data_IF_366189547602
#
_entry.id   IF_366189547602
#
_cell.length_a   1.000
_cell.length_b   1.000
_cell.length_c   1.000
_cell.angle_alpha   90.00
_cell.angle_beta   90.00
_cell.angle_gamma   90.00
#
_symmetry.space_group_name_H-M   'P 1'
#
loop_
_entity.id
_entity.type
_entity.pdbx_description
1 polymer ?
#
# COMPACT_ATOMS: atom_id res chain seq x y z
N UNK A 1 -62.60 -7.92 -31.69
CA UNK A 1 -62.67 -6.68 -32.54
C UNK A 1 -61.44 -6.80 -33.41
N UNK A 2 -60.90 -7.46 -34.22
CA UNK A 2 -59.80 -7.39 -35.29
C UNK A 2 -58.31 -7.15 -34.43
N UNK A 3 -57.72 -8.13 -35.17
CA UNK A 3 -56.13 -8.66 -35.42
C UNK A 3 -55.68 -7.87 -36.50
N UNK A 4 -54.43 -6.98 -37.03
CA UNK A 4 -53.61 -7.14 -37.44
C UNK A 4 -52.04 -6.72 -37.50
N UNK A 5 -50.84 -6.86 -37.87
CA UNK A 5 -50.38 -7.15 -39.40
C UNK A 5 -49.64 -7.91 -39.16
N UNK A 6 -49.33 -8.99 -40.16
CA UNK A 6 -48.93 -8.97 -41.89
C UNK A 6 -47.65 -9.74 -41.45
N UNK A 7 -47.65 -10.72 -42.37
CA UNK A 7 -46.18 -11.43 -42.66
C UNK A 7 -46.39 -11.86 -43.95
N UNK A 8 -46.02 -11.96 -45.14
CA UNK A 8 -45.56 -12.56 -46.43
C UNK A 8 -44.66 -11.24 -47.55
N UNK A 9 -43.86 -11.94 -47.89
CA UNK A 9 -43.78 -13.24 -49.05
C UNK A 9 -43.85 -12.18 -50.61
N UNK A 10 -42.87 -12.48 -51.54
CA UNK A 10 -42.29 -14.29 -52.00
C UNK A 10 -41.61 -13.56 -53.13
N UNK A 11 -40.67 -14.57 -53.58
CA UNK A 11 -40.08 -14.79 -54.87
C UNK A 11 -38.31 -15.13 -54.84
N UNK A 12 -38.10 -15.89 -55.45
CA UNK A 12 -36.68 -15.99 -55.57
C UNK A 12 -36.16 -16.80 -57.12
N UNK A 13 -35.71 -16.82 -57.64
CA UNK A 13 -35.02 -17.70 -59.16
C UNK A 13 -33.43 -17.97 -58.88
N UNK A 14 -33.53 -19.27 -58.70
CA UNK A 14 -31.85 -20.07 -59.04
C UNK A 14 -31.46 -19.52 -60.53
N UNK A 15 -30.10 -20.00 -60.68
CA UNK A 15 -29.40 -20.15 -62.12
C UNK A 15 -27.98 -20.44 -61.37
N UNK A 16 -27.44 -21.73 -62.02
CA UNK A 16 -26.64 -22.55 -61.81
C UNK A 16 -25.24 -22.28 -62.71
N UNK A 17 -24.40 -22.27 -62.22
CA UNK A 17 -22.60 -22.11 -61.70
C UNK A 17 -22.40 -21.99 -63.58
N UNK A 18 -21.04 -21.35 -63.87
CA UNK A 18 -19.43 -22.45 -64.18
C UNK A 18 -18.86 -22.28 -63.60
N UNK A 19 -17.73 -23.44 -63.01
CA UNK A 19 -16.60 -22.83 -63.22
C UNK A 19 -15.38 -22.39 -64.38
N UNK A 20 -14.69 -21.72 -64.03
CA UNK A 20 -13.88 -20.90 -64.83
C UNK A 20 -12.69 -20.55 -63.88
N UNK A 21 -11.74 -21.54 -64.16
CA UNK A 21 -9.96 -21.67 -63.58
C UNK A 21 -9.68 -20.52 -64.56
N UNK A 22 -9.12 -19.51 -64.22
CA UNK A 22 -8.18 -18.36 -64.67
C UNK A 22 -6.54 -18.71 -63.95
N UNK A 23 -5.25 -18.73 -64.71
CA UNK A 23 -4.38 -18.41 -64.08
C UNK A 23 -3.96 -17.56 -63.65
N UNK A 24 -3.37 -17.44 -62.39
CA UNK A 24 -2.79 -16.28 -61.50
C UNK A 24 -1.77 -16.55 -62.12
N UNK A 25 -1.32 -14.97 -62.46
CA UNK A 25 0.61 -15.14 -63.05
C UNK A 25 1.11 -15.04 -61.46
N UNK A 26 2.19 -15.60 -61.18
CA UNK A 26 3.36 -15.74 -60.11
C UNK A 26 3.86 -14.15 -59.94
N UNK A 27 3.17 -13.52 -58.69
CA UNK A 27 3.93 -12.58 -58.26
C UNK A 27 5.05 -12.46 -57.57
N UNK A 28 6.01 -12.07 -58.06
CA UNK A 28 7.45 -11.88 -57.73
C UNK A 28 7.24 -11.60 -56.12
N UNK A 29 8.49 -12.57 -55.23
CA UNK A 29 8.67 -12.74 -54.21
C UNK A 29 8.82 -10.71 -53.76
N UNK A 30 8.55 -10.46 -52.77
CA UNK A 30 9.55 -9.34 -52.57
C UNK A 30 10.97 -9.56 -51.82
N UNK A 31 11.94 -8.64 -51.66
CA UNK A 31 13.05 -9.36 -50.55
C UNK A 31 12.41 -9.29 -49.45
N UNK A 32 13.03 -10.26 -48.66
CA UNK A 32 13.20 -10.54 -47.31
C UNK A 32 13.55 -9.13 -46.90
N UNK A 33 12.32 -7.82 -46.36
CA UNK A 33 13.34 -6.80 -45.81
C UNK A 33 13.68 -7.56 -44.08
N UNK A 34 14.47 -7.26 -43.97
CA UNK A 34 15.00 -8.06 -42.55
C UNK A 34 13.87 -7.01 -41.16
N UNK A 35 13.12 -7.90 -40.91
CA UNK A 35 12.16 -6.82 -39.44
C UNK A 35 13.48 -6.63 -38.68
N UNK A 36 13.77 -5.34 -38.59
CA UNK A 36 14.17 -4.49 -37.90
C UNK A 36 13.21 -4.43 -36.61
N UNK A 37 13.43 -4.99 -35.21
CA UNK A 37 12.48 -4.53 -34.54
C UNK A 37 12.24 -3.19 -34.50
N UNK A 38 10.86 -2.98 -34.22
CA UNK A 38 10.25 -1.40 -34.01
C UNK A 38 10.96 -1.00 -32.70
N UNK A 39 11.64 -0.54 -32.27
CA UNK A 39 12.03 0.43 -31.11
C UNK A 39 11.00 0.96 -30.99
N UNK A 40 9.97 0.93 -29.76
CA UNK A 40 9.07 1.46 -29.07
C UNK A 40 9.64 2.91 -28.81
N UNK A 41 9.26 3.83 -29.92
CA UNK A 41 10.15 5.29 -29.34
C UNK A 41 9.54 5.51 -27.81
N UNK A 42 10.64 5.52 -27.49
CA UNK A 42 10.60 6.33 -25.72
C UNK A 42 10.03 7.63 -26.30
N UNK A 43 9.49 8.88 -25.29
CA UNK A 43 9.05 9.84 -25.23
C UNK A 43 11.02 10.76 -25.33
N UNK A 44 11.03 11.42 -26.49
CA UNK A 44 11.81 11.82 -27.15
C UNK A 44 12.69 12.90 -25.80
N UNK A 45 14.53 13.37 -25.65
CA UNK A 45 14.75 14.03 -24.36
C UNK A 45 14.87 13.11 -22.99
N UNK A 46 14.67 11.84 -23.25
CA UNK A 46 15.10 11.27 -21.68
C UNK A 46 16.48 11.61 -21.50
N UNK A 47 17.18 12.14 -19.76
CA UNK A 47 18.30 11.92 -19.53
C UNK A 47 18.43 10.83 -19.03
N UNK A 48 20.07 10.41 -19.04
CA UNK A 48 20.48 9.40 -17.67
C UNK A 48 20.88 9.85 -16.75
N UNK A 49 20.56 8.95 -15.67
CA UNK A 49 21.10 9.23 -14.13
C UNK A 49 21.81 8.20 -13.99
N UNK A 50 23.50 8.12 -13.13
CA UNK A 50 23.80 7.06 -12.55
C UNK A 50 23.49 6.75 -11.25
N UNK A 51 23.84 5.77 -10.75
CA UNK A 51 23.58 5.06 -9.16
C UNK A 51 24.05 4.17 -8.75
N UNK A 52 24.79 3.59 -8.24
CA UNK A 52 25.47 2.29 -7.61
C UNK A 52 25.50 1.32 -9.10
N UNK A 53 26.65 1.52 -9.90
CA UNK A 53 26.24 0.40 -10.95
C UNK A 53 25.49 0.37 -11.88
N UNK A 54 24.08 1.04 -12.41
CA UNK A 54 22.84 1.70 -12.78
C UNK A 54 23.13 2.72 -13.54
N UNK A 55 23.07 3.06 -14.46
CA UNK A 55 22.22 4.12 -15.77
C UNK A 55 20.61 3.48 -15.63
N UNK A 56 19.95 4.68 -15.11
CA UNK A 56 18.71 5.05 -15.09
C UNK A 56 18.12 5.94 -16.24
N UNK A 57 17.09 5.70 -17.02
CA UNK A 57 16.69 6.86 -17.79
C UNK A 57 15.68 7.43 -17.00
N UNK A 58 15.72 8.73 -17.49
CA UNK A 58 14.87 10.00 -17.07
C UNK A 58 13.97 10.66 -17.67
N UNK A 59 12.33 10.31 -18.06
CA UNK A 59 11.77 10.97 -18.85
C UNK A 59 12.29 12.63 -19.08
N UNK A 60 11.59 13.55 -19.88
CA UNK A 60 11.56 14.77 -19.70
C UNK A 60 10.38 15.05 -18.48
N UNK A 61 10.55 16.32 -17.78
CA UNK A 61 10.18 16.86 -16.95
C UNK A 61 10.01 15.95 -15.50
N UNK A 62 10.62 14.62 -15.53
CA UNK A 62 10.82 14.04 -14.39
C UNK A 62 11.49 14.58 -13.16
N UNK A 63 11.64 14.70 -12.49
CA UNK A 63 12.12 15.05 -11.07
C UNK A 63 12.63 14.09 -10.55
N UNK A 64 14.10 14.63 -10.33
CA UNK A 64 15.13 13.22 -9.61
C UNK A 64 15.45 13.28 -8.50
N UNK A 65 15.49 12.66 -7.34
CA UNK A 65 16.04 13.08 -6.03
C UNK A 65 16.64 12.35 -5.45
N UNK A 66 18.08 12.57 -4.97
CA UNK A 66 19.26 11.90 -4.63
C UNK A 66 18.51 11.90 -2.83
N UNK A 67 18.24 10.87 -2.28
CA UNK A 67 17.86 11.04 -1.08
C UNK A 67 19.48 10.80 0.44
N UNK A 68 20.64 9.82 -0.64
CA UNK A 68 21.61 10.56 0.25
C UNK A 68 21.68 11.45 0.37
N UNK A 69 21.76 12.74 -0.40
CA UNK A 69 21.84 14.24 0.09
C UNK A 69 20.26 14.68 0.91
N UNK A 70 19.13 14.31 0.96
CA UNK A 70 17.90 14.69 1.54
C UNK A 70 17.46 13.35 1.77
N UNK A 71 17.71 12.86 3.08
CA UNK A 71 17.11 11.89 3.87
C UNK A 71 16.06 11.86 3.71
N UNK A 72 15.86 13.17 4.48
CA UNK A 72 13.82 13.75 4.44
C UNK A 72 12.85 13.51 3.50
N UNK A 73 13.73 13.87 2.85
CA UNK A 73 12.81 13.57 1.26
C UNK A 73 11.45 12.11 1.16
N UNK A 74 10.86 12.64 1.65
CA UNK A 74 9.30 11.47 1.52
C UNK A 74 9.28 10.59 -0.18
N UNK A 75 9.55 9.92 -0.21
CA UNK A 75 9.35 8.75 -1.52
C UNK A 75 8.01 8.73 -2.15
N UNK A 76 7.56 9.68 -2.92
CA UNK A 76 6.05 10.10 -3.26
C UNK A 76 5.57 9.13 -4.37
N UNK A 77 4.95 8.29 -4.84
CA UNK A 77 4.08 7.67 -5.79
C UNK A 77 3.16 8.26 -6.60
N UNK A 78 2.35 9.38 -5.91
CA UNK A 78 1.35 10.22 -6.45
C UNK A 78 2.19 11.85 -7.76
N UNK A 79 3.57 11.18 -8.11
CA UNK A 79 4.40 12.54 -8.95
C UNK A 79 5.29 11.42 -9.46
N UNK A 80 5.64 11.58 -10.96
CA UNK A 80 6.35 11.60 -12.13
C UNK A 80 8.21 11.58 -11.24
N UNK A 81 8.70 11.11 -11.24
CA UNK A 81 10.20 11.09 -10.20
C UNK A 81 10.98 9.92 -10.08
N UNK A 82 12.00 9.86 -10.20
CA UNK A 82 12.75 9.11 -9.78
C UNK A 82 13.60 9.31 -8.54
N UNK A 83 13.66 8.21 -7.63
CA UNK A 83 14.63 8.32 -6.51
C UNK A 83 15.27 7.53 -6.23
N UNK A 84 16.85 8.01 -5.95
CA UNK A 84 17.96 7.23 -6.04
C UNK A 84 18.84 7.54 -4.58
N UNK A 85 18.84 6.13 -3.86
CA UNK A 85 19.51 6.17 -2.54
C UNK A 85 18.59 5.82 -1.67
N UNK A 86 18.79 5.32 -0.56
CA UNK A 86 18.16 5.06 0.91
C UNK A 86 17.25 6.18 1.63
N UNK A 87 15.92 5.86 1.42
CA UNK A 87 15.56 7.07 2.46
C UNK A 87 16.06 7.10 3.54
N UNK A 88 15.87 8.11 4.20
CA UNK A 88 16.19 8.49 5.65
C UNK A 88 14.98 7.67 6.88
N UNK A 89 15.34 7.89 7.59
CA UNK A 89 14.77 6.82 8.96
C UNK A 89 13.42 7.55 9.56
N UNK A 90 13.51 8.52 8.60
CA UNK A 90 12.13 9.42 8.93
C UNK A 90 12.19 10.79 8.26
N UNK A 91 11.57 10.44 6.83
CA UNK A 91 11.07 10.89 5.85
C UNK A 91 9.84 12.25 6.40
N UNK A 92 9.66 13.72 6.29
CA UNK A 92 8.80 14.35 5.99
C UNK A 92 7.85 13.79 5.37
N UNK A 93 7.05 12.97 5.14
CA UNK A 93 5.61 12.71 4.53
C UNK A 93 4.43 13.80 4.51
N UNK A 94 3.67 13.80 3.74
CA UNK A 94 2.31 14.65 3.91
C UNK A 94 1.87 13.58 5.21
N UNK A 95 0.42 14.51 5.78
CA UNK A 95 -0.50 12.94 6.37
C UNK A 95 -0.61 11.72 5.58
N UNK A 96 -1.42 12.31 4.24
CA UNK A 96 -2.25 11.62 3.45
C UNK A 96 -2.17 12.17 1.82
N UNK A 97 -1.50 10.65 0.73
CA UNK A 97 -1.26 10.64 -0.05
C UNK A 97 -1.85 9.80 -0.84
N UNK A 98 -2.86 10.41 -1.74
CA UNK A 98 -4.02 8.94 -2.20
C UNK A 98 -3.64 8.94 -4.11
N UNK A 99 -3.33 8.07 -4.67
CA UNK A 99 -3.33 7.82 -5.62
C UNK A 99 -1.70 7.24 -6.08
N UNK A 100 -1.38 7.07 -7.39
CA UNK A 100 0.03 6.98 -7.37
C UNK A 100 -0.07 6.98 -9.11
N UNK A 101 1.16 7.57 -10.20
CA UNK A 101 1.39 7.51 -11.36
C UNK A 101 2.92 6.23 -11.17
N UNK A 102 3.65 7.11 -12.64
CA UNK A 102 5.05 6.09 -12.71
C UNK A 102 6.02 6.98 -11.53
N UNK A 103 6.55 6.20 -10.74
CA UNK A 103 7.69 6.68 -10.59
C UNK A 103 9.18 5.41 -10.15
N UNK A 104 9.51 5.77 -10.23
CA UNK A 104 11.11 4.67 -9.71
C UNK A 104 11.57 5.10 -8.36
N UNK A 105 12.09 4.02 -7.09
CA UNK A 105 12.75 4.35 -6.40
C UNK A 105 14.22 3.24 -6.64
N UNK A 106 15.23 3.62 -6.72
CA UNK A 106 16.25 2.33 -6.90
C UNK A 106 17.09 3.37 -5.36
N UNK A 107 17.73 1.73 -5.00
CA UNK A 107 17.99 2.15 -3.45
C UNK A 107 19.48 1.01 -3.55
N UNK A 108 20.43 0.53 -2.97
CA UNK A 108 21.16 -0.20 -2.52
C UNK A 108 20.14 -1.77 -1.98
N UNK A 109 21.03 -2.62 -2.90
CA UNK A 109 20.84 -3.77 -2.31
C UNK A 109 21.53 -4.43 -1.08
N UNK A 110 21.14 -4.59 0.09
CA UNK A 110 22.15 -4.42 1.46
C UNK A 110 22.55 -6.17 1.15
N UNK A 111 23.27 -6.76 1.56
CA UNK A 111 24.06 -7.83 1.99
C UNK A 111 23.65 -8.88 2.78
N UNK A 112 23.02 -7.80 3.97
CA UNK A 112 22.46 -8.39 4.91
C UNK A 112 21.05 -8.76 4.82
N UNK A 113 21.00 -10.19 5.42
CA UNK A 113 19.37 -10.20 5.41
C UNK A 113 18.16 -8.78 5.66
N UNK A 114 18.16 -8.89 4.98
CA UNK A 114 16.88 -7.40 5.74
C UNK A 114 15.99 -7.96 6.60
N UNK A 115 16.49 -7.77 7.80
CA UNK A 115 16.43 -8.61 9.23
C UNK A 115 15.42 -8.88 9.47
N UNK A 116 14.23 -8.17 9.39
CA UNK A 116 13.22 -7.59 9.68
C UNK A 116 11.95 -8.09 8.13
N UNK A 117 12.34 -8.04 7.15
CA UNK A 117 11.45 -8.29 6.43
C UNK A 117 10.44 -7.83 5.53
N UNK A 118 10.43 -5.93 5.34
CA UNK A 118 9.55 -5.17 4.64
C UNK A 118 8.59 -5.65 3.57
N UNK A 119 7.72 -5.25 3.64
CA UNK A 119 6.11 -5.50 3.19
C UNK A 119 6.77 -5.93 1.58
N UNK A 120 7.37 -7.47 0.79
CA UNK A 120 8.03 -7.44 -0.15
C UNK A 120 9.61 -7.44 -0.49
N UNK A 121 10.53 -7.67 0.70
CA UNK A 121 11.37 -7.97 0.59
C UNK A 121 12.02 -8.75 -0.06
N UNK A 122 10.89 -10.34 0.06
CA UNK A 122 10.89 -11.73 0.16
C UNK A 122 10.06 -11.70 -1.60
N UNK A 123 9.68 -10.58 -1.97
CA UNK A 123 8.88 -10.54 -3.40
C UNK A 123 9.86 -9.90 -3.89
N UNK A 124 11.31 -9.63 -4.43
CA UNK A 124 11.75 -8.87 -5.68
C UNK A 124 12.12 -10.28 -6.75
N UNK A 125 12.29 -9.82 -7.82
CA UNK A 125 12.00 -10.82 -8.60
C UNK A 125 13.90 -9.96 -8.79
N UNK A 126 14.28 -11.36 -9.17
CA UNK A 126 15.76 -11.39 -9.49
C UNK A 126 16.18 -11.01 -10.66
N UNK A 127 16.89 -10.64 -11.63
CA UNK A 127 16.90 -9.47 -13.11
C UNK A 127 17.99 -9.57 -13.59
N UNK A 128 18.97 -10.09 -14.10
CA UNK A 128 19.92 -10.19 -14.56
C UNK A 128 20.26 -8.51 -15.55
N UNK A 129 20.98 -8.07 -15.72
CA UNK A 129 21.20 -6.56 -15.74
C UNK A 129 21.19 -6.70 -17.34
N UNK A 130 21.39 -7.99 -17.74
CA UNK A 130 21.23 -8.20 -19.83
C UNK A 130 19.80 -8.32 -19.87
N UNK A 131 19.17 -8.99 -19.24
CA UNK A 131 17.64 -8.90 -19.41
C UNK A 131 16.53 -8.11 -19.10
N UNK A 132 17.08 -6.69 -18.78
CA UNK A 132 16.10 -5.54 -18.49
C UNK A 132 15.54 -5.06 -19.35
N UNK A 133 16.40 -5.27 -21.02
CA UNK A 133 15.69 -4.52 -22.48
C UNK A 133 14.60 -5.87 -22.57
N UNK A 134 14.58 -6.66 -22.39
CA UNK A 134 13.35 -7.48 -22.51
C UNK A 134 12.43 -7.63 -21.53
N UNK A 135 12.40 -7.44 -20.55
CA UNK A 135 11.78 -6.87 -19.50
C UNK A 135 10.47 -7.03 -19.67
N UNK A 136 9.55 -7.18 -18.96
CA UNK A 136 7.81 -7.57 -19.17
C UNK A 136 7.69 -6.89 -17.78
N UNK A 137 6.62 -5.74 -17.37
CA UNK A 137 6.10 -5.34 -16.20
C UNK A 137 4.77 -5.97 -16.15
N UNK A 138 4.71 -6.83 -14.84
CA UNK A 138 3.51 -7.82 -15.00
C UNK A 138 2.06 -7.12 -14.46
N UNK A 139 0.89 -6.81 -14.95
CA UNK A 139 0.20 -6.29 -14.44
C UNK A 139 -0.29 -6.60 -13.07
N UNK A 140 -0.78 -6.21 -12.11
CA UNK A 140 -0.71 -6.41 -10.80
C UNK A 140 -1.55 -5.96 -10.03
N UNK A 141 -2.04 -6.27 -8.82
CA UNK A 141 -3.14 -5.61 -8.13
C UNK A 141 -2.66 -4.65 -7.30
N UNK A 142 -1.28 -4.60 -6.88
CA UNK A 142 -0.96 -3.36 -6.50
C UNK A 142 -0.44 -2.30 -7.40
N UNK A 143 -0.32 -2.58 -8.47
CA UNK A 143 0.44 -1.46 -9.73
C UNK A 143 1.74 -1.16 -9.33
N UNK A 144 2.38 -2.12 -8.96
CA UNK A 144 3.94 -2.30 -8.83
C UNK A 144 4.66 -3.58 -9.26
N UNK A 145 5.95 -3.22 -9.54
CA UNK A 145 7.19 -4.20 -9.79
C UNK A 145 8.21 -3.48 -8.77
N UNK A 146 8.72 -5.14 -8.28
CA UNK A 146 10.00 -5.05 -7.40
C UNK A 146 10.96 -5.68 -8.29
N UNK A 147 12.35 -5.20 -8.50
CA UNK A 147 13.13 -6.02 -9.10
C UNK A 147 14.55 -6.14 -8.18
N UNK A 148 15.11 -7.25 -8.11
CA UNK A 148 16.97 -6.84 -7.33
C UNK A 148 17.56 -7.33 -8.50
N UNK A 149 18.80 -6.53 -8.74
CA UNK A 149 19.92 -6.58 -9.78
C UNK A 149 20.94 -6.58 -9.25
N UNK A 150 22.00 -7.55 -8.86
CA UNK A 150 22.79 -8.11 -7.67
C UNK A 150 23.73 -7.86 -8.15
N UNK A 151 24.23 -7.76 -10.03
CA UNK A 151 25.19 -7.43 -10.37
C UNK A 151 25.65 -5.73 -10.00
N UNK A 152 24.62 -5.09 -10.05
CA UNK A 152 24.74 -3.57 -9.71
C UNK A 152 24.55 -3.72 -8.00
N UNK A 153 24.11 -4.83 -7.28
CA UNK A 153 23.89 -4.39 -6.05
C UNK A 153 23.03 -3.36 -5.74
N UNK A 154 21.86 -3.08 -6.32
CA UNK A 154 20.57 -2.63 -5.95
C UNK A 154 19.00 -3.29 -6.29
N UNK A 155 18.06 -2.44 -5.50
CA UNK A 155 16.72 -2.66 -5.60
C UNK A 155 15.97 -1.80 -6.60
N UNK A 156 15.51 -2.22 -7.25
CA UNK A 156 14.38 -1.37 -8.12
C UNK A 156 13.18 -1.43 -7.93
N UNK A 157 12.36 -0.14 -7.38
CA UNK A 157 11.04 -0.30 -7.20
C UNK A 157 10.35 0.31 -7.68
N UNK A 158 9.68 0.00 -8.92
CA UNK A 158 8.53 1.02 -9.96
C UNK A 158 7.26 0.62 -9.65
N UNK A 159 6.47 1.94 -9.74
CA UNK A 159 5.24 1.73 -9.65
C UNK A 159 4.28 2.35 -10.63
N UNK A 160 3.03 2.01 -11.19
CA UNK A 160 2.23 3.24 -12.23
C UNK A 160 1.35 3.30 -11.96
N UNK A 161 0.82 3.98 -13.06
CA UNK A 161 -1.02 4.50 -12.80
C UNK A 161 -1.69 3.51 -12.99
N UNK A 162 -2.69 3.90 -14.77
CA UNK A 162 -3.75 3.09 -14.85
C UNK A 162 -2.70 1.77 -15.88
N UNK A 163 -1.30 2.14 -16.74
CA UNK A 163 -0.83 1.73 -17.61
C UNK A 163 0.44 1.50 -17.39
N UNK A 164 1.05 0.04 -17.32
CA UNK A 164 2.65 0.26 -17.23
C UNK A 164 3.84 0.26 -18.08
N UNK A 165 3.04 0.81 -19.49
CA UNK A 165 3.76 0.88 -20.52
C UNK A 165 5.19 2.05 -20.45
N UNK A 166 4.99 2.98 -19.17
CA UNK A 166 6.15 4.16 -19.74
C UNK A 166 7.20 2.92 -18.18
N UNK A 167 6.63 2.68 -17.01
CA UNK A 167 6.96 1.98 -16.45
C UNK A 167 7.83 1.10 -16.80
N UNK A 168 7.79 0.21 -17.78
CA UNK A 168 8.28 -0.98 -18.64
C UNK A 168 9.21 -0.19 -19.81
N UNK A 169 9.12 0.40 -20.20
CA UNK A 169 9.96 1.29 -21.07
C UNK A 169 11.34 2.18 -20.33
N UNK A 170 11.35 2.67 -18.98
CA UNK A 170 11.54 3.35 -18.20
C UNK A 170 13.53 1.84 -17.75
N UNK A 171 12.79 0.15 -17.04
CA UNK A 171 12.71 -0.75 -16.86
C UNK A 171 13.89 -0.88 -17.87
N UNK A 172 12.99 -1.53 -19.40
CA UNK A 172 13.82 -1.64 -20.35
C UNK A 172 14.95 -0.92 -21.03
N UNK A 173 14.97 0.44 -20.52
CA UNK A 173 16.02 1.34 -20.81
C UNK A 173 16.96 1.48 -19.61
N UNK A 174 17.27 1.04 -18.48
CA UNK A 174 17.83 0.75 -17.59
C UNK A 174 19.49 -0.54 -17.88
N UNK A 175 20.44 0.01 -17.68
CA UNK A 175 21.74 -0.59 -18.26
C UNK A 175 22.23 -0.71 -16.66
N UNK A 176 23.32 -2.00 -17.20
CA UNK A 176 24.37 -1.95 -16.09
C UNK A 176 25.51 -1.18 -16.47
N UNK A 177 26.22 -0.35 -15.62
CA UNK A 177 27.64 0.89 -15.81
C UNK A 177 28.95 -0.11 -15.70
N UNK A 178 29.48 -0.12 -16.80
CA UNK A 178 30.48 -0.75 -17.40
C UNK A 178 31.51 -0.03 -16.66
N UNK A 179 31.65 0.66 -15.64
CA UNK A 179 32.50 1.61 -14.93
C UNK A 179 32.75 0.60 -13.44
N UNK A 180 31.97 -0.11 -13.56
CA UNK A 180 31.34 -1.17 -12.10
C UNK A 180 30.36 -0.12 -10.96
N UNK A 181 30.38 -0.31 -9.65
CA UNK A 181 30.08 0.19 -8.95
C UNK A 181 30.91 1.38 -8.21
N UNK A 182 30.61 2.26 -8.28
CA UNK A 182 31.04 3.26 -7.67
C UNK A 182 31.24 3.29 -6.01
N UNK A 183 32.62 2.42 -5.89
CA UNK A 183 32.58 2.45 -4.13
C UNK A 183 32.33 3.78 -3.44
N UNK A 184 31.65 4.02 -2.55
CA UNK A 184 32.12 5.63 -2.30
C UNK A 184 33.32 5.27 -1.09
N UNK A 185 34.04 6.41 -1.21
CA UNK A 185 35.04 6.30 -0.50
C UNK A 185 35.01 5.80 1.27
N UNK A 186 35.11 4.89 1.35
CA UNK A 186 35.02 4.83 2.65
C UNK A 186 35.62 5.86 3.83
N UNK A 187 35.52 5.82 4.63
CA UNK A 187 36.41 7.02 5.64
C UNK A 187 37.29 6.04 6.85
N UNK A 188 38.33 5.60 5.57
CA UNK A 188 39.46 4.80 6.48
C UNK A 188 39.67 6.05 7.50
N UNK A 189 39.63 5.77 8.72
CA UNK A 189 39.92 6.48 9.88
C UNK A 189 41.39 5.33 9.86
N UNK A 190 42.80 5.76 9.67
CA UNK A 190 43.93 4.61 10.19
C UNK A 190 43.83 4.86 11.97
N UNK A 191 43.33 4.04 12.10
CA UNK A 191 44.66 3.65 13.92
C UNK A 191 43.36 3.99 14.91
N UNK A 192 42.43 2.15 14.96
CA UNK A 192 42.00 2.48 15.87
C UNK A 192 42.37 0.81 16.88
N UNK A 193 43.00 0.45 17.48
CA UNK A 193 43.09 -0.80 18.06
C UNK A 193 42.31 -1.83 18.58
N UNK A 194 42.17 -3.33 18.50
CA UNK A 194 41.37 -4.24 17.84
C UNK A 194 40.49 -4.40 18.90
N UNK A 195 39.51 -4.21 19.48
CA UNK A 195 38.42 -4.19 21.01
C UNK A 195 39.05 -6.04 21.45
N UNK A 196 39.40 -5.71 22.90
CA UNK A 196 39.42 -6.84 23.59
C UNK A 196 38.33 -7.72 23.14
N UNK A 197 38.60 -8.74 23.53
CA UNK A 197 37.17 -10.06 23.38
C UNK A 197 37.27 -10.47 25.42
N UNK A 198 36.62 -9.91 25.20
CA UNK A 198 35.73 -10.94 27.35
C UNK A 198 34.43 -10.46 27.51
N UNK A 199 33.61 -11.35 28.19
CA UNK A 199 33.03 -12.76 28.21
C UNK A 199 31.72 -12.30 28.45
N UNK A 200 31.11 -13.91 28.63
CA UNK A 200 29.53 -14.15 29.24
C UNK A 200 29.42 -13.57 31.10
N UNK A 201 28.25 -13.25 31.35
CA UNK A 201 28.35 -13.96 32.92
C UNK A 201 28.33 -12.57 34.13
N UNK A 202 27.31 -11.46 34.31
CA UNK A 202 26.76 -11.97 35.40
C UNK A 202 26.03 -10.01 35.65
N UNK A 203 25.08 -10.48 36.85
CA UNK A 203 23.65 -9.50 36.31
C UNK A 203 23.77 -8.82 37.65
N UNK A 204 23.35 -7.20 37.93
CA UNK A 204 23.37 -6.01 38.61
C UNK A 204 23.18 -4.60 38.07
N UNK A 205 21.90 -4.42 38.01
CA UNK A 205 21.41 -3.06 38.36
C UNK A 205 20.32 -2.75 38.74
N UNK A 206 20.11 -3.73 39.46
CA UNK A 206 18.68 -3.41 40.56
C UNK A 206 17.98 -1.68 40.17
N UNK A 207 16.91 -1.87 39.88
CA UNK A 207 16.06 -0.58 39.60
C UNK A 207 15.13 -0.08 41.01
N UNK A 208 15.13 0.60 41.66
CA UNK A 208 14.21 1.22 43.21
C UNK A 208 12.81 1.25 43.05
N UNK A 209 11.93 0.70 43.77
CA UNK A 209 10.67 0.46 43.47
C UNK A 209 10.15 2.05 43.67
N UNK A 210 9.11 2.44 43.38
CA UNK A 210 8.24 3.84 43.15
C UNK A 210 7.12 2.97 45.00
N UNK A 211 7.27 3.54 45.90
CA UNK A 211 6.36 3.58 47.04
C UNK A 211 4.99 4.83 46.69
N UNK A 212 3.61 4.37 46.45
CA UNK A 212 3.13 4.76 46.97
C UNK A 212 2.36 5.04 47.89
N UNK A 213 1.17 5.57 48.49
CA UNK A 213 1.13 5.12 49.75
C UNK A 213 -0.45 4.58 49.94
N UNK A 214 -0.45 4.05 51.14
CA UNK A 214 -1.90 3.07 51.34
C UNK A 214 -2.88 3.22 51.31
N UNK A 215 -3.92 2.79 50.96
CA UNK A 215 -5.27 2.56 51.41
C UNK A 215 -5.32 1.61 52.36
N UNK A 216 -6.35 1.41 53.32
CA UNK A 216 -6.56 0.25 54.31
C UNK A 216 -7.43 -1.09 54.48
N UNK A 217 -6.96 -1.99 55.47
CA UNK A 217 -6.79 -3.09 55.13
C UNK A 217 -7.98 -4.09 55.47
N UNK A 218 -8.58 -5.39 54.89
CA UNK A 218 -9.68 -6.01 55.13
C UNK A 218 -9.50 -7.31 54.57
N UNK A 219 -8.79 -8.05 54.81
CA UNK A 219 -8.67 -9.96 55.21
C UNK A 219 -9.06 -10.62 53.99
N UNK A 220 -7.86 -11.62 53.93
CA UNK A 220 -7.95 -12.98 53.84
C UNK A 220 -9.08 -13.79 53.09
N UNK A 221 -8.65 -14.67 52.01
CA UNK A 221 -9.32 -15.67 51.38
C UNK A 221 -8.22 -16.00 50.40
N UNK A 222 -7.46 -17.33 50.84
CA UNK A 222 -6.62 -18.34 50.24
C UNK A 222 -7.06 -19.06 49.19
N UNK A 223 -6.40 -19.23 48.61
CA UNK A 223 -6.18 -21.24 47.34
C UNK A 223 -7.17 -21.34 46.16
N UNK A 224 -6.26 -21.07 44.92
CA UNK A 224 -7.07 -21.16 43.70
C UNK A 224 -6.13 -21.09 42.67
N UNK A 225 -4.98 -22.54 42.26
CA UNK A 225 -4.50 -22.60 41.10
C UNK A 225 -4.99 -22.48 39.97
N UNK A 226 -4.74 -21.93 39.07
CA UNK A 226 -5.18 -21.75 37.78
C UNK A 226 -4.76 -20.87 36.39
N UNK A 227 -4.02 -21.29 36.14
CA UNK A 227 -3.93 -21.13 34.34
C UNK A 227 -3.25 -20.01 34.25
N UNK A 228 -2.27 -20.23 33.37
CA UNK A 228 -1.98 -18.94 32.39
C UNK A 228 -2.90 -18.79 31.45
N UNK A 229 -3.27 -17.97 31.50
CA UNK A 229 -4.49 -17.13 30.20
C UNK A 229 -3.28 -16.05 29.88
N UNK A 230 -2.94 -16.62 28.91
CA UNK A 230 -2.58 -15.76 27.66
C UNK A 230 -3.79 -14.59 27.48
N UNK A 231 -4.01 -13.60 28.01
CA UNK A 231 -4.63 -12.88 28.00
C UNK A 231 -4.99 -12.55 26.26
N UNK A 232 -5.59 -12.89 25.61
CA UNK A 232 -6.07 -11.95 24.25
C UNK A 232 -6.11 -10.48 24.28
N UNK A 233 -5.09 -10.79 23.53
CA UNK A 233 -4.65 -9.11 23.24
C UNK A 233 -5.95 -8.50 22.49
N UNK A 234 -6.82 -7.88 23.20
CA UNK A 234 -8.03 -7.36 22.50
C UNK A 234 -8.16 -7.03 21.39
N UNK A 235 -9.73 -7.90 20.99
CA UNK A 235 -10.19 -7.55 19.37
C UNK A 235 -10.41 -6.02 18.82
N UNK A 236 -10.09 -5.40 19.89
CA UNK A 236 -10.21 -3.86 19.48
C UNK A 236 -9.80 -3.24 20.78
N UNK A 237 -9.77 -1.39 20.52
CA UNK A 237 -8.95 -0.48 21.62
C UNK A 237 -9.33 0.81 21.88
N UNK A 238 -9.73 1.55 22.31
CA UNK A 238 -9.84 2.83 22.58
C UNK A 238 -8.80 4.06 22.96
N UNK A 239 -8.92 5.38 22.46
CA UNK A 239 -8.20 6.25 22.54
C UNK A 239 -7.56 6.88 21.61
N UNK A 240 -7.01 7.81 21.52
CA UNK A 240 -6.59 8.60 20.60
C UNK A 240 -5.62 7.87 19.30
N UNK A 241 -5.84 8.26 17.91
CA UNK A 241 -4.88 7.52 16.81
C UNK A 241 -4.45 8.36 16.20
N UNK A 242 -3.74 7.93 15.44
CA UNK A 242 -3.33 8.68 14.19
C UNK A 242 -2.87 8.06 13.62
N UNK A 243 -2.87 8.69 11.82
CA UNK A 243 -2.61 7.97 10.32
C UNK A 243 -1.44 8.76 9.67
N UNK A 244 -0.38 8.61 9.33
CA UNK A 244 0.14 9.42 8.51
C UNK A 244 1.16 8.29 7.12
N UNK A 245 1.13 9.12 6.19
CA UNK A 245 1.67 8.08 4.94
C UNK A 245 2.55 6.91 4.71
N UNK A 246 3.59 7.83 5.45
CA UNK A 246 4.85 6.71 5.88
C UNK A 246 4.81 5.73 7.28
N UNK A 247 4.96 4.98 7.43
CA UNK A 247 5.27 4.11 9.20
C UNK A 247 6.40 4.99 9.39
N UNK A 248 6.62 5.95 11.08
CA UNK A 248 7.63 6.44 11.93
C UNK A 248 8.84 5.59 12.09
N UNK A 249 9.97 6.58 12.18
CA UNK A 249 10.83 5.64 13.08
C UNK A 249 10.34 5.26 13.91
N UNK A 250 11.12 4.11 14.57
CA UNK A 250 10.86 3.41 15.63
C UNK A 250 11.04 4.49 17.20
N UNK A 251 12.35 5.29 17.14
CA UNK A 251 12.49 6.67 18.11
C UNK A 251 11.15 7.67 17.85
N UNK A 252 10.55 7.78 16.64
CA UNK A 252 9.22 8.28 16.79
C UNK A 252 7.74 7.90 17.42
N UNK A 253 7.77 6.90 17.22
CA UNK A 253 6.80 5.82 17.96
C UNK A 253 7.26 6.04 19.55
N UNK A 254 7.70 5.88 20.35
CA UNK A 254 8.63 5.74 21.42
C UNK A 254 8.23 7.25 21.77
N UNK A 255 8.61 8.55 21.12
CA UNK A 255 8.43 9.56 21.33
C UNK A 255 6.73 10.05 21.76
N UNK A 256 6.09 9.73 20.66
CA UNK A 256 4.58 9.89 20.72
C UNK A 256 3.76 9.05 21.17
N UNK A 257 4.45 7.78 22.13
CA UNK A 257 3.38 6.89 22.64
C UNK A 257 2.92 7.55 23.92
N UNK A 258 3.20 8.17 24.62
CA UNK A 258 2.06 8.84 25.85
C UNK A 258 1.20 9.55 24.86
N UNK A 259 1.35 10.43 23.91
CA UNK A 259 0.14 10.90 23.17
C UNK A 259 -0.78 10.10 22.78
N UNK A 260 -0.43 8.53 21.89
CA UNK A 260 -1.25 8.14 20.73
C UNK A 260 -1.09 6.90 21.62
N UNK A 261 -2.20 5.71 21.36
CA UNK A 261 -2.61 4.71 21.75
C UNK A 261 -2.23 3.90 20.24
N UNK A 262 -3.11 3.90 19.11
CA UNK A 262 -3.17 3.74 18.04
C UNK A 262 -2.41 4.61 17.15
N UNK A 263 -2.30 3.33 16.17
CA UNK A 263 -1.28 4.02 14.93
C UNK A 263 -1.77 3.59 13.54
N UNK A 264 -2.26 3.82 13.04
CA UNK A 264 -2.43 3.21 11.16
C UNK A 264 -1.10 2.91 10.51
N UNK A 265 -1.02 2.18 9.62
CA UNK A 265 -0.55 1.62 8.81
C UNK A 265 -0.66 1.09 7.46
N UNK A 266 0.08 2.09 6.55
CA UNK A 266 -0.90 1.73 5.18
C UNK A 266 0.17 0.42 3.92
N UNK A 267 -0.80 -0.88 4.12
CA UNK A 267 -0.49 -2.27 4.00
C UNK A 267 0.26 -2.33 2.46
N UNK A 268 -0.64 -1.60 1.53
CA UNK A 268 -0.04 -1.72 -0.28
C UNK A 268 -1.28 -1.07 -0.79
N UNK A 269 -1.15 -1.74 -1.85
CA UNK A 269 -2.75 -1.33 -2.73
C UNK A 269 -2.47 -0.52 -3.89
N UNK A 270 -3.06 -0.56 -5.26
CA UNK A 270 -2.94 0.16 -6.36
C UNK A 270 -3.02 2.04 -6.03
N UNK A 271 -3.78 2.44 -4.91
CA UNK A 271 -3.94 3.87 -5.08
C UNK A 271 -2.70 4.31 -3.59
N UNK A 272 -2.14 3.00 -2.80
CA UNK A 272 -1.06 3.90 -1.68
C UNK A 272 -0.52 4.89 -2.38
N UNK A 273 0.07 5.91 -2.40
CA UNK A 273 0.66 7.02 -2.42
C UNK A 273 2.26 7.67 -1.76
N UNK A 274 2.80 6.36 -0.80
CA UNK A 274 3.90 7.00 -0.14
C UNK A 274 5.05 5.75 -0.29
N UNK A 275 6.11 5.82 -0.09
CA UNK A 275 6.53 4.35 0.32
C UNK A 275 6.52 4.42 1.24
N UNK A 276 7.09 2.91 1.79
CA UNK A 276 7.13 2.22 3.40
C UNK A 276 8.47 1.75 4.05
N UNK A 277 9.56 2.98 3.50
CA UNK A 277 10.88 2.15 4.06
C UNK A 277 11.21 1.74 5.51
N UNK A 278 10.12 1.69 6.59
CA UNK A 278 9.79 1.52 7.84
C UNK A 278 9.72 0.15 8.24
N UNK A 279 8.42 0.17 7.50
CA UNK A 279 6.72 -0.39 7.67
C UNK A 279 7.87 -2.07 6.92
N UNK A 280 7.90 -2.52 8.43
CA UNK A 280 8.52 -3.99 8.13
C UNK A 280 8.00 -5.08 9.45
N UNK A 281 7.60 -6.27 9.35
CA UNK A 281 7.47 -7.46 10.06
C UNK A 281 7.76 -6.96 11.61
N UNK A 282 9.54 -6.73 11.52
CA UNK A 282 10.06 -5.98 12.80
C UNK A 282 9.32 -5.01 13.67
N UNK A 283 9.20 -4.06 12.85
CA UNK A 283 8.78 -2.83 13.10
C UNK A 283 7.79 -3.06 13.03
N UNK A 284 6.48 -3.75 13.09
CA UNK A 284 5.11 -4.18 13.55
C UNK A 284 5.36 -4.58 14.44
N UNK A 285 6.10 -5.85 14.91
CA UNK A 285 6.38 -6.58 16.25
C UNK A 285 7.16 -5.17 17.47
N UNK A 286 8.22 -4.35 17.14
CA UNK A 286 8.39 -3.49 18.01
C UNK A 286 7.53 -2.28 18.24
N UNK A 287 6.40 -1.45 17.47
CA UNK A 287 5.88 -1.24 17.75
C UNK A 287 4.61 -1.57 18.58
N UNK A 288 3.78 -2.71 18.38
CA UNK A 288 3.18 -3.78 19.09
C UNK A 288 4.06 -4.11 20.42
N UNK A 289 5.21 -3.93 20.62
CA UNK A 289 5.75 -4.30 22.21
C UNK A 289 5.50 -3.55 22.57
N UNK A 290 5.85 -1.79 21.95
CA UNK A 290 5.40 -0.50 22.42
C UNK A 290 4.04 -0.65 23.46
N UNK A 291 3.31 -1.30 22.81
CA UNK A 291 1.93 -1.01 23.39
C UNK A 291 1.06 -0.22 22.16
N UNK A 292 1.55 -0.02 21.10
CA UNK A 292 0.65 0.41 20.31
C UNK A 292 -0.62 -0.50 19.55
N UNK A 293 -1.64 0.15 19.17
CA UNK A 293 -2.14 -0.83 18.47
C UNK A 293 -2.20 -0.16 17.30
N UNK A 294 -2.62 -0.70 16.25
CA UNK A 294 -2.39 -0.91 14.73
C UNK A 294 -3.39 -0.96 14.09
N UNK A 295 -3.97 -0.15 13.03
CA UNK A 295 -4.90 -0.39 11.62
C UNK A 295 -4.42 -0.48 10.68
N UNK A 296 -4.13 -1.65 10.00
CA UNK A 296 -4.03 -2.37 8.84
C UNK A 296 -4.90 -1.86 7.47
N UNK A 297 -4.13 -0.77 6.72
CA UNK A 297 -5.21 -0.31 5.96
C UNK A 297 -4.93 -0.37 4.34
N UNK A 298 -5.56 -0.35 3.54
CA UNK A 298 -5.08 -0.77 2.22
C UNK A 298 -5.86 -0.27 0.99
N UNK A 299 -5.21 0.58 0.41
CA UNK A 299 -5.64 2.21 -0.49
C UNK A 299 -5.89 1.29 -1.42
N UNK A 300 -6.75 0.55 -2.56
CA UNK A 300 -6.91 0.14 -3.38
C UNK A 300 -7.72 0.58 -4.40
N UNK A 301 -8.27 0.08 -5.22
CA UNK A 301 -8.71 0.96 -6.82
C UNK A 301 -9.95 1.80 -5.90
N UNK A 302 -10.51 2.84 -6.27
CA UNK A 302 -11.29 4.13 -5.82
C UNK A 302 -12.36 4.40 -6.66
N UNK A 303 -14.09 4.67 -6.40
CA UNK A 303 -14.69 4.80 -7.22
C UNK A 303 -14.83 5.35 -8.20
N UNK A 304 -15.93 5.06 -9.11
CA UNK A 304 -15.35 5.46 -10.81
C UNK A 304 -15.85 6.73 -10.39
N UNK A 305 -16.59 7.74 -9.31
CA UNK A 305 -17.08 8.90 -9.64
C UNK A 305 -16.10 9.70 -8.84
N UNK A 306 -15.26 9.27 -8.09
CA UNK A 306 -14.09 10.14 -7.78
C UNK A 306 -13.10 11.18 -8.49
N UNK A 307 -12.08 11.56 -8.15
CA UNK A 307 -11.26 12.33 -9.14
C UNK A 307 -10.13 11.36 -9.15
N UNK A 308 -9.56 10.37 -8.44
CA UNK A 308 -8.41 9.73 -8.49
C UNK A 308 -7.98 8.81 -9.88
N UNK A 309 -7.09 8.81 -10.24
CA UNK A 309 -7.12 8.06 -11.86
C UNK A 309 -7.32 6.17 -11.33
N UNK A 310 -6.96 5.95 -10.10
CA UNK A 310 -7.49 4.40 -9.79
C UNK A 310 -8.18 4.22 -9.64
N UNK A 311 -9.08 3.94 -10.44
CA UNK A 311 -10.58 3.54 -10.42
C UNK A 311 -10.97 2.38 -11.01
N UNK A 312 -11.74 1.13 -10.14
CA UNK A 312 -12.51 0.50 -10.85
C UNK A 312 -13.91 0.75 -11.84
N UNK A 313 -14.48 -0.05 -12.79
CA UNK A 313 -15.93 0.61 -13.52
C UNK A 313 -17.22 -0.13 -12.54
N UNK A 314 -18.03 0.11 -13.14
CA UNK A 314 -19.31 -0.41 -12.76
C UNK A 314 -19.66 -1.96 -13.32
N UNK A 315 -18.56 -2.53 -14.26
CA UNK A 315 -18.87 -3.99 -14.41
C UNK A 315 -17.86 -4.62 -13.78
N UNK A 316 -16.23 -3.87 -13.20
CA UNK A 316 -15.52 -4.66 -12.85
C UNK A 316 -15.27 -4.68 -11.15
N UNK A 317 -16.38 -3.49 -10.70
CA UNK A 317 -16.53 -3.64 -8.67
C UNK A 317 -15.90 -4.28 -8.11
N UNK A 318 -17.04 -5.97 -8.48
CA UNK A 318 -17.04 -7.14 -7.69
C UNK A 318 -15.36 -7.92 -7.39
N UNK A 319 -15.09 -7.82 -8.71
CA UNK A 319 -14.69 -8.60 -8.59
C UNK A 319 -13.20 -7.68 -8.48
N UNK A 320 -12.59 -6.30 -8.77
CA UNK A 320 -11.67 -5.87 -8.20
C UNK A 320 -11.96 -5.79 -6.51
N UNK A 321 -13.09 -5.65 -6.07
CA UNK A 321 -13.27 -5.32 -4.29
C UNK A 321 -12.63 -6.87 -3.68
N UNK A 322 -12.54 -8.20 -4.50
CA UNK A 322 -11.95 -9.17 -4.19
C UNK A 322 -10.06 -9.55 -4.48
N UNK A 323 -10.30 -8.98 -5.43
CA UNK A 323 -8.77 -8.81 -5.49
C UNK A 323 -7.84 -7.99 -4.75
N UNK A 324 -8.34 -6.44 -4.37
CA UNK A 324 -7.86 -6.29 -3.40
C UNK A 324 -7.87 -6.75 -1.78
N UNK A 325 -9.16 -7.70 -1.53
CA UNK A 325 -8.81 -8.36 -0.11
C UNK A 325 -8.09 -9.36 -0.27
N UNK A 326 -7.93 -10.25 -1.21
CA UNK A 326 -6.77 -11.40 -1.36
C UNK A 326 -5.05 -10.48 -1.86
N UNK A 327 -5.29 -9.33 -2.10
CA UNK A 327 -3.94 -8.25 -1.91
C UNK A 327 -3.15 -7.95 -0.58
N UNK A 328 -4.61 -7.63 0.27
CA UNK A 328 -4.45 -6.88 1.65
C UNK A 328 -3.92 -7.91 2.35
N UNK A 329 -4.66 -9.34 2.09
CA UNK A 329 -4.55 -10.57 3.10
C UNK A 329 -3.25 -11.05 3.24
N UNK A 330 -2.78 -10.91 1.81
CA UNK A 330 -1.36 -11.22 1.86
C UNK A 330 0.05 -10.74 2.20
N UNK A 331 -0.39 -9.35 1.78
CA UNK A 331 0.57 -8.23 2.24
C UNK A 331 0.60 -8.15 3.83
N UNK A 332 -0.69 -8.63 4.26
CA UNK A 332 -0.99 -8.35 6.10
C UNK A 332 -0.27 -9.41 6.55
N UNK A 333 -0.47 -10.69 6.16
CA UNK A 333 0.42 -11.73 6.00
C UNK A 333 2.11 -11.57 6.18
N UNK A 334 2.33 -10.96 5.08
CA UNK A 334 4.21 -10.59 5.28
C UNK A 334 4.49 -9.79 5.67
N UNK A 335 3.22 -9.17 6.52
CA UNK A 335 3.98 -8.12 7.64
C UNK A 335 3.80 -8.92 8.83
N UNK A 336 3.49 -10.06 9.21
CA UNK A 336 3.16 -10.86 10.74
C UNK A 336 1.58 -10.03 11.03
N UNK A 337 1.19 -9.71 10.50
CA UNK A 337 -0.16 -9.57 10.96
C UNK A 337 -1.17 -11.07 11.17
N UNK A 338 -1.43 -11.38 11.89
CA UNK A 338 -2.21 -12.57 12.31
C UNK A 338 -3.49 -13.03 11.97
N UNK A 339 -3.98 -13.74 11.65
CA UNK A 339 -5.15 -13.91 10.62
C UNK A 339 -6.36 -13.47 12.21
N UNK A 340 -7.84 -13.48 11.47
CA UNK A 340 -8.46 -12.78 12.50
C UNK A 340 -8.36 -11.12 12.72
N UNK A 341 -7.88 -10.64 12.64
CA UNK A 341 -7.23 -9.32 12.61
C UNK A 341 -7.72 -7.94 12.03
N UNK A 342 -8.05 -7.21 12.16
CA UNK A 342 -8.63 -6.35 11.05
C UNK A 342 -8.14 -5.74 9.93
N UNK A 343 -8.45 -5.48 8.65
CA UNK A 343 -7.81 -4.66 7.34
C UNK A 343 -8.74 -3.78 7.01
N UNK A 344 -8.58 -2.66 6.76
CA UNK A 344 -9.51 -1.40 6.66
C UNK A 344 -8.85 -1.12 4.74
N UNK A 345 -10.45 -1.66 4.41
CA UNK A 345 -10.22 -0.86 2.95
C UNK A 345 -10.38 0.35 2.68
N UNK A 346 -9.40 1.18 2.30
CA UNK A 346 -9.57 2.95 1.95
C UNK A 346 -10.28 3.06 0.65
N UNK A 347 -11.87 3.37 0.97
CA UNK A 347 -12.42 3.94 -0.18
C UNK A 347 -12.77 5.42 0.37
N UNK A 348 -11.87 6.34 -0.81
CA UNK A 348 -12.30 7.79 -0.70
C UNK A 348 -13.86 8.39 -0.92
N UNK A 349 -13.61 9.82 -0.22
CA UNK A 349 -15.02 10.14 -0.65
C UNK A 349 -15.11 10.55 -2.10
N UNK A 350 -16.39 10.32 -2.32
CA UNK A 350 -16.94 10.55 -3.52
C UNK A 350 -18.13 10.95 -3.62
N UNK A 351 -18.66 11.38 -4.68
CA UNK A 351 -20.08 12.38 -5.53
C UNK A 351 -20.43 11.81 -6.61
N UNK A 352 -21.67 10.79 -6.42
CA UNK A 352 -21.76 10.34 -7.80
C UNK A 352 -23.44 9.71 -7.35
N UNK A 353 -24.09 9.90 -8.83
CA UNK A 353 -25.36 8.79 -8.52
C UNK A 353 -25.46 7.50 -8.26
N UNK A 354 -26.94 7.26 -8.56
CA UNK A 354 -26.98 6.00 -7.89
C UNK A 354 -26.24 4.92 -8.74
N UNK A 355 -26.26 5.06 -9.91
CA UNK A 355 -24.77 4.36 -10.62
C UNK A 355 -23.89 3.78 -9.87
N UNK A 356 -23.08 5.23 -9.61
CA UNK A 356 -21.95 4.99 -8.76
C UNK A 356 -21.95 4.53 -7.06
N UNK A 357 -23.15 4.65 -6.41
CA UNK A 357 -23.26 4.30 -5.43
C UNK A 357 -23.50 2.39 -5.28
N UNK A 358 -24.45 1.87 -6.49
CA UNK A 358 -24.23 0.31 -6.61
C UNK A 358 -22.50 -0.25 -7.11
N UNK A 359 -21.99 0.62 -7.98
CA UNK A 359 -20.72 -0.38 -7.95
C UNK A 359 -20.02 0.27 -6.69
N UNK A 360 -19.65 1.18 -6.12
CA UNK A 360 -19.25 1.06 -4.71
C UNK A 360 -19.55 -0.08 -3.83
N UNK A 361 -20.85 -0.24 -3.76
CA UNK A 361 -21.34 -1.19 -2.81
C UNK A 361 -21.30 -2.98 -3.28
N UNK A 362 -21.28 -3.05 -4.75
CA UNK A 362 -20.47 -4.14 -5.13
C UNK A 362 -19.30 -3.89 -5.20
N UNK A 363 -18.31 -3.29 -5.28
CA UNK A 363 -16.68 -3.34 -4.66
C UNK A 363 -16.54 -3.76 -3.43
N UNK A 364 -17.59 -3.24 -2.27
CA UNK A 364 -17.19 -3.60 -0.58
C UNK A 364 -17.86 -4.71 -0.72
N UNK A 365 -19.33 -5.04 -0.85
CA UNK A 365 -19.41 -6.62 -0.82
C UNK A 365 -18.63 -7.65 -1.25
N UNK A 366 -17.62 -7.54 -2.88
CA UNK A 366 -16.76 -8.19 -3.06
C UNK A 366 -15.14 -8.48 -1.75
N UNK A 367 -14.67 -7.22 -1.38
CA UNK A 367 -14.04 -6.96 -0.28
C UNK A 367 -14.23 -8.06 0.88
N UNK A 368 -15.67 -7.40 1.59
CA UNK A 368 -16.15 -8.21 2.63
C UNK A 368 -15.79 -9.37 2.71
N UNK A 369 -16.45 -10.34 1.63
CA UNK A 369 -17.00 -11.45 1.32
C UNK A 369 -15.66 -12.45 1.12
N UNK A 370 -14.57 -11.38 0.32
CA UNK A 370 -13.41 -12.33 0.30
C UNK A 370 -12.39 -12.23 1.55
N UNK A 371 -12.59 -11.19 2.23
CA UNK A 371 -11.07 -10.75 3.05
C UNK A 371 -11.68 -11.76 4.28
N UNK A 372 -12.97 -12.15 4.48
CA UNK A 372 -13.38 -13.52 5.60
C UNK A 372 -12.59 -14.49 5.21
N UNK A 373 -13.11 -14.90 3.71
CA UNK A 373 -12.61 -16.18 3.52
C UNK A 373 -11.05 -15.91 3.22
N UNK A 374 -9.91 -14.96 3.44
CA UNK A 374 -8.48 -15.04 3.56
C UNK A 374 -8.75 -14.80 5.03
N UNK A 375 -9.14 -15.28 5.83
CA UNK A 375 -9.02 -15.23 7.18
C UNK A 375 -8.92 -14.05 8.06
N UNK A 376 -9.46 -12.79 7.71
CA UNK A 376 -9.33 -11.30 8.17
C UNK A 376 -10.63 -10.83 8.42
N UNK A 377 -10.57 -10.17 9.10
CA UNK A 377 -12.28 -9.30 9.86
C UNK A 377 -11.93 -7.80 8.50
N UNK A 378 -13.01 -7.54 7.66
CA UNK A 378 -13.42 -6.92 6.43
C UNK A 378 -13.31 -5.70 7.51
N UNK A 379 -13.18 -4.78 7.25
CA UNK A 379 -13.41 -3.28 7.54
C UNK A 379 -13.44 -2.20 6.09
N UNK A 380 -14.03 -1.32 6.49
CA UNK A 380 -13.80 0.47 5.53
C UNK A 380 -13.61 1.45 6.44
N UNK A 381 -12.63 1.88 5.61
CA UNK A 381 -12.59 3.90 5.68
C UNK A 381 -13.18 4.16 4.91
N UNK A 382 -13.87 4.90 5.22
CA UNK A 382 -14.94 5.84 3.67
C UNK A 382 -14.93 7.36 4.43
N UNK A 383 -15.35 8.50 3.74
CA UNK A 383 -16.39 9.20 4.10
C UNK A 383 -17.58 9.06 4.85
N UNK A 384 -17.62 10.04 5.71
CA UNK A 384 -19.08 9.74 6.68
C UNK A 384 -20.24 10.39 5.51
N UNK A 385 -20.00 11.02 4.81
CA UNK A 385 -21.18 11.54 3.94
C UNK A 385 -21.29 10.67 2.97
N UNK A 386 -20.03 9.93 2.15
CA UNK A 386 -20.49 8.65 1.00
C UNK A 386 -20.19 7.22 1.44
N UNK A 387 -19.30 6.67 1.10
CA UNK A 387 -19.01 5.34 1.32
C UNK A 387 -19.77 4.87 2.54
N UNK A 388 -19.36 5.20 4.04
CA UNK A 388 -20.03 5.20 5.29
C UNK A 388 -21.33 4.90 5.35
N UNK A 389 -21.92 6.15 4.83
CA UNK A 389 -23.57 6.32 5.05
C UNK A 389 -24.37 5.63 3.88
N UNK A 390 -23.89 5.61 2.48
CA UNK A 390 -24.19 4.24 1.83
C UNK A 390 -23.96 2.84 2.00
N UNK A 391 -23.16 2.16 2.76
CA UNK A 391 -22.48 1.24 3.14
C UNK A 391 -23.68 0.51 4.10
N UNK A 392 -23.98 1.97 5.70
CA UNK A 392 -24.90 1.26 6.56
C UNK A 392 -26.04 1.65 6.13
N UNK A 393 -26.72 2.23 5.06
CA UNK A 393 -28.17 1.72 4.07
C UNK A 393 -28.74 0.67 3.66
N UNK A 394 -27.18 0.20 3.61
CA UNK A 394 -27.60 -0.99 2.13
C UNK A 394 -27.76 -2.01 2.98
N UNK A 395 -29.00 -3.05 2.44
CA UNK A 395 -29.38 -4.35 2.85
C UNK A 395 -28.43 -5.47 2.12
N UNK A 396 -28.12 -4.96 0.85
CA UNK A 396 -27.81 -6.16 0.21
C UNK A 396 -26.70 -5.89 -0.65
N UNK A 397 -25.39 -5.74 0.64
CA UNK A 397 -24.25 -6.05 1.12
C UNK A 397 -23.88 -7.10 2.06
N UNK A 398 -22.88 -7.66 2.12
CA UNK A 398 -22.17 -8.46 3.44
C UNK A 398 -21.49 -7.01 4.45
N UNK A 399 -21.92 -6.71 5.58
CA UNK A 399 -21.47 -5.87 6.17
C UNK A 399 -20.23 -5.80 6.82
N UNK A 400 -19.46 -4.38 5.96
CA UNK A 400 -17.93 -4.64 7.05
C UNK A 400 -18.09 -4.80 8.34
N UNK A 401 -17.16 -5.80 9.31
CA UNK A 401 -17.28 -5.92 10.66
C UNK A 401 -17.11 -4.49 11.42
N UNK A 402 -16.41 -3.33 10.76
CA UNK A 402 -15.91 -2.44 11.56
C UNK A 402 -16.28 -1.42 10.14
N UNK A 403 -15.35 -0.02 11.10
CA UNK A 403 -15.53 1.50 10.18
C UNK A 403 -14.81 2.28 10.50
N UNK A 404 -13.94 2.98 9.79
CA UNK A 404 -13.50 4.21 9.83
C UNK A 404 -13.92 5.10 9.34
N UNK A 405 -14.45 6.10 9.81
CA UNK A 405 -15.39 7.12 9.35
C UNK A 405 -14.67 8.36 9.10
N UNK A 406 -13.95 9.51 8.14
CA UNK A 406 -13.93 10.34 8.11
C UNK A 406 -14.87 11.57 8.18
N UNK A 407 -14.77 12.02 8.86
CA UNK A 407 -15.34 13.54 9.07
C UNK A 407 -14.86 14.46 9.89
N UNK A 408 -14.23 15.50 9.06
CA UNK A 408 -13.38 16.49 9.80
C UNK A 408 -13.83 17.30 10.69
N UNK A 409 -14.45 17.39 11.59
CA UNK A 409 -15.34 18.32 11.99
C UNK A 409 -14.95 18.95 13.07
N UNK A 410 -13.63 18.59 13.33
CA UNK A 410 -12.66 18.75 14.73
C UNK A 410 -12.89 18.05 15.94
N UNK A 411 -14.15 17.49 16.15
CA UNK A 411 -14.35 16.93 17.62
C UNK A 411 -14.54 15.73 17.66
N UNK A 412 -13.39 14.68 18.55
CA UNK A 412 -13.06 13.56 18.68
C UNK A 412 -14.16 12.99 19.14
N UNK A 413 -15.16 12.84 18.92
CA UNK A 413 -16.12 12.35 19.29
C UNK A 413 -16.84 10.96 18.45
N UNK A 414 -17.38 9.41 19.11
CA UNK A 414 -17.85 8.99 18.11
C UNK A 414 -19.19 8.56 17.46
N UNK A 415 -19.71 9.19 18.10
CA UNK A 415 -21.26 9.49 18.59
C UNK A 415 -21.90 10.88 18.22
N UNK A 416 -23.56 10.89 17.67
CA UNK A 416 -23.67 11.79 17.40
C UNK A 416 -23.63 12.99 15.91
N UNK A 417 -22.78 11.79 15.20
CA UNK A 417 -22.28 11.93 13.93
C UNK A 417 -23.64 12.62 12.59
N UNK A 418 -24.46 13.09 12.17
CA UNK A 418 -25.35 13.57 11.78
C UNK A 418 -25.34 12.69 10.16
N UNK A 419 -24.46 11.67 9.77
CA UNK A 419 -23.98 10.69 8.30
C UNK A 419 -24.07 9.32 8.98
N UNK A 420 -23.53 9.03 10.36
CA UNK A 420 -23.56 7.85 10.71
C UNK A 420 -24.89 7.64 11.94
N UNK A 421 -26.34 6.87 12.29
CA UNK A 421 -26.96 6.76 12.70
C UNK A 421 -25.97 5.85 14.32
N UNK A 422 -26.06 6.02 15.57
CA UNK A 422 -25.57 5.96 16.53
C UNK A 422 -25.44 4.34 17.01
N UNK A 423 -26.90 3.76 16.29
CA UNK A 423 -26.56 2.18 16.63
C UNK A 423 -25.79 1.18 15.44
N UNK A 424 -25.33 2.30 14.55
CA UNK A 424 -24.48 1.38 13.15
C UNK A 424 -23.32 0.73 14.03
N UNK A 425 -23.02 -0.40 14.05
CA UNK A 425 -21.63 -0.51 13.92
C UNK A 425 -21.42 -0.36 15.43
N UNK A 426 -22.09 -1.11 16.54
CA UNK A 426 -21.87 -0.87 17.99
C UNK A 426 -21.67 -2.16 17.93
N UNK A 427 -21.04 -2.77 19.59
CA UNK A 427 -19.99 -1.61 20.14
C UNK A 427 -18.63 -2.30 20.11
N UNK A 428 -17.87 -1.17 19.99
CA UNK A 428 -16.50 -1.46 19.82
C UNK A 428 -15.62 -1.78 18.31
N UNK A 429 -16.48 -1.31 17.60
CA UNK A 429 -16.50 -1.61 15.73
C UNK A 429 -16.34 0.03 15.10
N UNK A 430 -16.06 1.48 16.13
CA UNK A 430 -15.73 2.65 15.12
C UNK A 430 -14.59 3.15 15.43
N UNK A 431 -14.14 4.04 14.44
CA UNK A 431 -12.61 4.74 14.53
C UNK A 431 -13.71 6.08 13.48
N UNK A 432 -13.16 7.21 14.18
CA UNK A 432 -13.21 8.92 13.70
C UNK A 432 -11.86 9.25 13.18
N UNK A 433 -11.53 9.75 11.92
CA UNK A 433 -10.91 10.67 11.51
C UNK A 433 -11.51 12.19 11.74
N UNK A 434 -11.23 12.49 12.59
CA UNK A 434 -11.51 14.49 13.37
C UNK A 434 -11.08 15.37 12.49
N UNK A 435 -9.49 15.64 11.88
CA UNK A 435 -9.21 16.31 11.85
C UNK A 435 -8.09 15.50 10.76
N UNK A 436 -8.18 15.71 9.65
CA UNK A 436 -6.88 15.76 8.33
C UNK A 436 -5.72 16.38 8.70
N UNK A 437 -4.71 16.47 7.47
CA UNK A 437 -3.97 16.79 7.47
C UNK A 437 -3.43 18.13 8.19
N UNK A 438 -2.36 17.52 9.46
CA UNK A 438 -1.55 18.58 10.11
C UNK A 438 -0.62 18.41 11.00
N UNK A 439 0.39 19.54 11.08
CA UNK A 439 1.31 19.08 12.13
C UNK A 439 1.26 18.81 13.72
N UNK A 440 1.18 18.00 14.55
CA UNK A 440 1.66 18.27 15.73
C UNK A 440 2.88 17.69 16.53
N UNK A 441 3.47 17.85 17.41
CA UNK A 441 4.76 17.51 17.85
C UNK A 441 4.63 16.67 19.05
N UNK A 442 5.04 15.96 19.42
CA UNK A 442 4.96 15.21 20.68
C UNK A 442 6.67 14.17 21.12
N UNK A 443 7.02 14.89 22.07
CA UNK A 443 8.31 14.18 22.88
C UNK A 443 9.36 14.50 21.67
N UNK A 444 9.57 15.69 21.57
CA UNK A 444 10.38 16.37 20.62
C UNK A 444 10.14 16.31 18.95
N UNK A 445 9.54 15.53 18.25
CA UNK A 445 9.26 14.76 17.00
C UNK A 445 8.07 15.69 17.02
N UNK A 446 8.09 16.18 15.88
CA UNK A 446 7.08 16.59 14.73
C UNK A 446 6.65 15.97 13.30
N UNK A 447 5.66 15.06 13.33
CA UNK A 447 5.36 14.55 12.24
C UNK A 447 3.65 15.59 11.98
N UNK A 448 3.50 14.95 10.70
CA UNK A 448 2.37 15.54 9.78
C UNK A 448 1.50 14.33 10.15
N UNK A 449 0.29 14.58 10.46
CA UNK A 449 -0.27 13.37 10.71
C UNK A 449 -2.16 13.73 10.20
N UNK A 450 -3.24 12.93 10.19
CA UNK A 450 -4.14 12.54 10.48
C UNK A 450 -5.10 12.45 11.83
N UNK A 451 -5.51 12.76 12.18
CA UNK A 451 -5.86 12.91 14.05
C UNK A 451 -6.91 11.72 13.95
N UNK A 452 -7.15 10.65 15.08
CA UNK A 452 -8.02 9.80 14.76
C UNK A 452 -8.55 9.28 16.65
N UNK A 453 -9.97 9.37 16.85
CA UNK A 453 -10.39 8.86 17.89
C UNK A 453 -11.01 6.78 17.68
N UNK A 454 -10.53 6.68 18.45
CA UNK A 454 -10.74 4.93 18.24
C UNK A 454 -11.47 4.50 19.48
N UNK A 455 -12.70 3.86 19.17
CA UNK A 455 -13.11 2.74 19.74
C UNK A 455 -13.55 1.35 19.00
N UNK A 456 -12.90 0.64 18.24
CA UNK A 456 -12.66 0.11 17.20
C UNK A 456 -11.56 -1.06 17.22
N UNK A 457 -12.01 -2.23 16.15
CA UNK A 457 -11.38 -3.24 15.70
C UNK A 457 -9.70 -2.58 15.29
N UNK A 458 -8.61 -2.78 16.48
CA UNK A 458 -7.40 -3.19 16.03
C UNK A 458 -6.75 -3.81 15.94
N UNK A 459 -5.18 -4.25 15.42
CA UNK A 459 -4.22 -5.40 15.67
C UNK A 459 -3.44 -4.75 16.73
#
# INVERSE_FOLDING_TARGET
MRHAVQLSGVLGVAVAAPLLACLWPAAARPPAAALTGAAEDGPGGARTVRYHGVRVPVPEGWTVYRLDRDPSRCVRYDRHAVYLGRPGPQPDCPARVVGRTEAVHVQPLDGRPEADGGPGASSRTIVRGSRLASYTVRRSTGQEARLALPEAGVAITGVYGTDPSLLQWLLRGTRLDPAGPAVPPGHHRPGEPDPPTDPTDDPSFAMPPFIGPPGPDGEDGEQGDGGDETKAEGAWAAGRGFDTCTAPALSSMRAWRPSFKITNIYIGGAARGCAQPNLTPGWVRKVRKMGYRITPTYVGLQAPCGSRPQRFTAGNAASKGRKAAVDAARRARALGIPPHKPIYFDMEAYRGNAACRRAVLRFVNGWVKRLKSENYKPCLYSSAASGIRDVGRSARIARPGCVWFANWDGRARLYGDPYLPDHWWTPHRRIKQYRGGHRERHGGVTLNIDSNIVDGSVY
#
